data_IF_530037111006
#
_entry.id   IF_530037111006
#
_cell.length_a   1.000
_cell.length_b   1.000
_cell.length_c   1.000
_cell.angle_alpha   90.00
_cell.angle_beta   90.00
_cell.angle_gamma   90.00
#
_symmetry.space_group_name_H-M   'P 1'
#
loop_
_entity.id
_entity.type
_entity.pdbx_description
1 polymer ?
#
# COMPACT_ATOMS: atom_id res chain seq x y z
N UNK A 1 -13.96 14.30 -16.16
CA UNK A 1 -13.92 14.21 -14.99
C UNK A 1 -15.46 14.76 -14.74
N UNK A 2 -15.99 14.04 -13.58
CA UNK A 2 -17.49 13.85 -13.09
C UNK A 2 -17.43 15.45 -12.17
N UNK A 3 -18.64 16.63 -12.30
CA UNK A 3 -18.72 17.32 -11.99
C UNK A 3 -18.60 17.74 -10.47
N UNK A 4 -19.53 16.38 -9.68
CA UNK A 4 -19.67 16.63 -8.32
C UNK A 4 -18.57 16.49 -7.48
N UNK A 5 -17.16 15.84 -8.31
CA UNK A 5 -15.64 15.68 -7.49
C UNK A 5 -15.53 17.30 -7.09
N UNK A 6 -15.44 17.96 -7.86
CA UNK A 6 -14.81 19.33 -8.08
C UNK A 6 -15.38 19.77 -7.26
N UNK A 7 -17.18 20.10 -6.62
CA UNK A 7 -17.80 20.69 -5.76
C UNK A 7 -17.59 20.17 -4.93
N UNK A 8 -17.09 19.11 -4.04
CA UNK A 8 -16.70 18.78 -3.22
C UNK A 8 -15.55 19.37 -2.37
N UNK A 9 -14.18 20.05 -3.25
CA UNK A 9 -13.37 19.83 -2.91
C UNK A 9 -13.22 21.51 -1.94
N UNK A 10 -14.16 22.58 -3.66
CA UNK A 10 -14.88 24.17 -3.74
C UNK A 10 -15.36 24.01 -1.83
N UNK A 11 -16.21 23.39 -1.49
CA UNK A 11 -17.17 23.22 -0.38
C UNK A 11 -16.25 23.29 0.84
N UNK A 12 -14.67 22.73 0.47
CA UNK A 12 -14.00 22.39 1.77
C UNK A 12 -13.69 23.35 2.18
N UNK A 13 -13.51 24.71 1.80
CA UNK A 13 -13.24 25.95 2.45
C UNK A 13 -13.79 26.22 3.65
N UNK A 14 -14.66 25.58 4.62
CA UNK A 14 -15.63 25.35 5.72
C UNK A 14 -14.90 24.60 6.55
N UNK A 15 -14.27 24.01 5.90
CA UNK A 15 -13.56 22.59 6.68
C UNK A 15 -12.04 22.62 7.32
N UNK A 16 -12.18 22.13 8.82
CA UNK A 16 -10.57 22.50 9.54
C UNK A 16 -9.32 22.07 8.28
N UNK A 17 -8.61 22.91 8.71
CA UNK A 17 -7.37 22.79 7.58
C UNK A 17 -6.61 21.04 7.73
N UNK A 18 -7.07 20.14 9.01
CA UNK A 18 -6.69 19.46 9.53
C UNK A 18 -7.53 18.24 9.19
N UNK A 19 -8.44 19.00 8.52
CA UNK A 19 -8.93 17.89 7.62
C UNK A 19 -9.06 17.71 6.12
N UNK A 20 -8.56 18.56 5.45
CA UNK A 20 -8.57 18.81 4.51
C UNK A 20 -7.53 18.05 3.31
N UNK A 21 -6.55 16.89 4.29
CA UNK A 21 -5.68 15.76 3.25
C UNK A 21 -6.41 15.06 3.45
N UNK A 22 -7.41 14.49 4.16
CA UNK A 22 -8.25 13.56 4.22
C UNK A 22 -9.59 13.50 3.17
N UNK A 23 -9.56 14.78 2.85
CA UNK A 23 -10.83 15.28 1.34
C UNK A 23 -9.58 14.60 0.63
N UNK A 24 -8.64 15.42 0.15
CA UNK A 24 -7.95 14.65 -1.24
C UNK A 24 -7.16 13.47 -1.11
N UNK A 25 -7.31 12.68 -0.22
CA UNK A 25 -7.34 11.00 0.28
C UNK A 25 -8.50 10.65 -0.16
N UNK A 26 -9.63 10.58 0.14
CA UNK A 26 -10.79 9.87 -0.26
C UNK A 26 -10.99 9.99 -1.54
N UNK A 27 -10.93 11.73 -2.33
CA UNK A 27 -11.23 11.79 -3.54
C UNK A 27 -10.04 11.10 -4.09
N UNK A 28 -8.50 11.06 -4.02
CA UNK A 28 -8.12 9.85 -4.81
C UNK A 28 -8.60 8.60 -5.11
N UNK A 29 -8.68 7.98 -3.44
CA UNK A 29 -9.79 6.71 -3.47
C UNK A 29 -10.80 6.18 -4.47
N UNK A 30 -11.16 7.48 -4.18
CA UNK A 30 -12.79 7.64 -5.40
C UNK A 30 -12.63 7.59 -7.09
N UNK A 31 -11.54 8.17 -6.93
CA UNK A 31 -10.81 8.27 -8.47
C UNK A 31 -10.21 7.22 -9.43
N UNK A 32 -9.14 6.79 -8.38
CA UNK A 32 -9.22 5.06 -8.51
C UNK A 32 -10.21 4.23 -9.07
N UNK A 33 -11.04 4.16 -7.95
CA UNK A 33 -12.04 3.35 -7.83
C UNK A 33 -12.96 3.67 -9.62
N UNK A 34 -13.65 4.71 -9.79
CA UNK A 34 -13.96 4.68 -11.21
C UNK A 34 -12.90 4.81 -12.50
N UNK A 35 -11.70 4.92 -12.25
CA UNK A 35 -10.85 4.68 -13.45
C UNK A 35 -10.59 2.84 -13.55
N UNK A 36 -10.91 2.35 -12.47
CA UNK A 36 -10.75 0.92 -12.64
C UNK A 36 -12.65 0.02 -12.71
N UNK A 37 -13.82 0.67 -12.64
CA UNK A 37 -14.46 0.71 -13.22
C UNK A 37 -14.90 1.29 -14.43
N UNK A 38 -14.24 1.82 -15.02
CA UNK A 38 -14.12 2.41 -16.13
C UNK A 38 -13.58 1.34 -17.38
N UNK A 39 -12.29 0.43 -16.92
CA UNK A 39 -11.52 -0.64 -17.18
C UNK A 39 -13.15 -1.83 -17.18
N UNK A 40 -13.83 -2.10 -16.63
CA UNK A 40 -14.80 -3.48 -16.33
C UNK A 40 -15.88 -2.61 -17.45
N UNK A 41 -16.36 -1.28 -17.52
CA UNK A 41 -17.36 -1.04 -18.20
C UNK A 41 -17.13 -0.69 -19.69
N UNK A 42 -15.70 -1.11 -20.28
CA UNK A 42 -15.27 -0.82 -21.66
C UNK A 42 -15.02 0.59 -22.03
N UNK A 43 -13.98 1.01 -21.73
CA UNK A 43 -13.39 2.33 -21.39
C UNK A 43 -13.48 2.59 -23.10
N UNK A 44 -13.50 3.49 -23.39
CA UNK A 44 -13.47 5.04 -24.60
C UNK A 44 -11.86 4.45 -25.38
N UNK A 45 -11.68 3.84 -26.23
CA UNK A 45 -10.27 3.39 -27.26
C UNK A 45 -9.40 4.11 -26.58
N UNK A 46 -8.18 4.16 -26.46
CA UNK A 46 -7.48 4.67 -26.56
C UNK A 46 -6.62 5.43 -25.41
N UNK A 47 -7.88 5.45 -23.99
CA UNK A 47 -7.03 6.11 -22.59
C UNK A 47 -6.86 4.67 -21.94
N UNK A 48 -5.53 4.95 -21.56
CA UNK A 48 -4.72 3.73 -20.85
C UNK A 48 -4.81 4.22 -19.24
N UNK A 49 -4.59 2.80 -18.49
CA UNK A 49 -4.97 3.44 -17.15
C UNK A 49 -4.24 4.13 -16.36
N UNK A 50 -3.23 3.65 -16.83
CA UNK A 50 -2.20 5.15 -16.25
C UNK A 50 -2.58 6.74 -16.47
N UNK A 51 -3.25 7.03 -17.96
CA UNK A 51 -4.25 7.97 -18.03
C UNK A 51 -5.01 8.42 -17.11
N UNK A 52 -5.59 6.94 -16.93
CA UNK A 52 -7.02 7.66 -16.29
C UNK A 52 -6.82 7.71 -14.64
N UNK A 53 -5.56 7.53 -14.13
CA UNK A 53 -5.16 7.69 -12.51
C UNK A 53 -4.38 8.90 -12.52
N UNK A 54 -4.21 10.16 -13.78
CA UNK A 54 -3.45 11.23 -13.36
C UNK A 54 -4.22 12.05 -12.30
N UNK A 55 -5.78 12.09 -12.36
CA UNK A 55 -6.59 12.56 -11.47
C UNK A 55 -6.17 12.20 -9.82
N UNK A 56 -6.22 10.69 -9.88
CA UNK A 56 -5.49 10.32 -8.62
C UNK A 56 -4.41 10.51 -7.89
N UNK A 57 -3.30 10.46 -8.95
CA UNK A 57 -1.83 10.94 -8.73
C UNK A 57 -1.98 12.69 -7.98
N UNK A 58 -2.89 13.31 -9.03
CA UNK A 58 -2.43 14.88 -8.57
C UNK A 58 -3.02 14.55 -7.15
N UNK A 59 -4.60 13.84 -6.96
CA UNK A 59 -5.67 14.45 -5.57
C UNK A 59 -4.45 13.78 -4.03
N UNK A 60 -3.56 12.76 -4.34
CA UNK A 60 -2.24 12.33 -3.57
C UNK A 60 -1.39 13.09 -3.41
N UNK A 61 -0.66 13.73 -4.60
CA UNK A 61 0.11 14.92 -4.35
C UNK A 61 -0.54 16.01 -3.42
N UNK A 62 -1.65 16.36 -3.06
CA UNK A 62 -2.02 17.15 -2.59
C UNK A 62 -2.57 16.81 -1.02
N UNK A 63 -3.23 15.74 -1.01
CA UNK A 63 -3.07 15.05 0.40
C UNK A 63 -1.68 14.93 1.67
N UNK A 64 -0.62 14.98 0.10
CA UNK A 64 0.44 14.36 1.22
C UNK A 64 1.25 15.74 1.29
N UNK A 65 0.79 16.43 0.41
CA UNK A 65 1.48 18.23 0.94
C UNK A 65 0.35 19.08 1.69
N UNK A 66 -0.40 18.36 2.64
CA UNK A 66 -1.12 19.01 3.46
C UNK A 66 -1.56 17.82 4.69
N UNK A 67 -0.90 16.71 4.34
CA UNK A 67 -0.98 15.99 5.24
C UNK A 67 0.39 16.25 7.17
N UNK A 68 -0.31 15.84 7.87
CA UNK A 68 0.76 15.68 9.44
C UNK A 68 1.94 14.58 9.08
N UNK A 69 3.19 15.19 8.62
CA UNK A 69 4.55 14.03 8.70
C UNK A 69 4.09 12.48 9.54
N UNK A 70 3.90 12.71 10.67
CA UNK A 70 3.69 11.41 11.25
C UNK A 70 2.13 10.53 10.64
N UNK A 71 1.75 11.16 9.28
CA UNK A 71 1.03 10.18 9.02
C UNK A 71 1.12 10.12 7.45
N UNK A 72 1.85 10.62 7.02
CA UNK A 72 2.16 10.83 5.64
C UNK A 72 2.30 9.67 4.69
N UNK A 73 3.01 9.11 5.77
CA UNK A 73 3.72 7.58 5.32
C UNK A 73 2.11 6.56 4.53
N UNK A 74 0.56 6.73 5.61
CA UNK A 74 -0.06 5.80 4.75
C UNK A 74 -0.91 6.31 3.42
N UNK A 75 -0.77 7.63 3.41
CA UNK A 75 -0.73 8.42 1.65
C UNK A 75 0.40 7.71 1.05
N UNK A 76 1.70 7.22 1.23
CA UNK A 76 2.44 6.68 0.49
C UNK A 76 2.00 4.98 0.17
N UNK A 77 1.79 4.72 1.45
CA UNK A 77 1.15 3.21 1.20
C UNK A 77 -0.07 3.12 0.21
N UNK A 78 -0.90 4.32 0.45
CA UNK A 78 -1.91 3.95 -0.88
C UNK A 78 -1.46 4.58 -2.05
N UNK A 79 -0.79 5.61 -2.76
CA UNK A 79 -0.27 5.53 -3.63
C UNK A 79 0.15 4.80 -3.95
N UNK A 80 1.18 3.88 -3.27
CA UNK A 80 1.84 2.83 -4.44
C UNK A 80 1.49 1.84 -4.60
N UNK A 81 -0.02 1.77 -3.75
CA UNK A 81 -0.84 0.40 -4.02
C UNK A 81 -1.79 0.33 -5.30
N UNK A 82 -2.33 2.02 -5.44
CA UNK A 82 -2.49 2.50 -6.45
C UNK A 82 -1.83 2.05 -7.93
N UNK A 83 -0.09 2.50 -7.98
CA UNK A 83 0.85 2.16 -8.78
C UNK A 83 0.68 0.29 -9.51
N UNK A 84 0.81 -0.51 -8.28
CA UNK A 84 1.06 -1.44 -7.73
C UNK A 84 -0.15 -2.31 -9.22
N UNK A 85 -1.13 -1.42 -8.74
CA UNK A 85 -2.50 -1.87 -9.88
C UNK A 85 -2.04 -1.76 -11.67
N UNK A 86 -1.82 -1.00 -11.49
CA UNK A 86 -1.42 -0.54 -12.76
C UNK A 86 0.08 -0.96 -13.32
N UNK A 87 0.93 -1.76 -12.66
CA UNK A 87 1.96 -2.56 -13.04
C UNK A 87 2.92 -1.41 -13.41
N UNK A 88 2.86 -0.62 -12.58
CA UNK A 88 3.98 0.53 -12.28
C UNK A 88 5.00 0.34 -11.52
N UNK A 89 5.85 -0.96 -11.13
CA UNK A 89 6.18 -1.77 -9.92
C UNK A 89 7.42 -0.55 -9.37
N UNK A 90 7.79 0.21 -10.33
CA UNK A 90 8.86 1.43 -10.39
C UNK A 90 8.98 2.03 -9.45
N UNK A 91 7.66 3.06 -9.29
CA UNK A 91 6.92 4.34 -8.81
C UNK A 91 6.71 3.57 -7.54
N UNK A 92 5.62 2.65 -7.26
CA UNK A 92 5.46 1.84 -6.26
C UNK A 92 6.63 1.91 -5.39
N UNK A 93 7.83 1.36 -5.72
CA UNK A 93 8.67 0.83 -4.56
C UNK A 93 9.31 2.11 -4.61
N UNK A 94 9.21 3.41 -5.09
CA UNK A 94 9.79 4.40 -4.54
C UNK A 94 9.04 5.25 -3.60
N UNK A 95 7.50 5.11 -3.78
CA UNK A 95 6.55 5.33 -2.92
C UNK A 95 6.44 4.58 -1.27
N UNK A 96 7.14 3.33 -1.39
CA UNK A 96 6.90 2.63 -0.34
C UNK A 96 8.37 2.72 0.28
N UNK A 97 9.30 3.02 -0.24
CA UNK A 97 11.01 3.35 -0.09
C UNK A 97 10.60 5.04 0.73
N UNK A 98 10.12 5.97 0.62
CA UNK A 98 9.65 7.22 0.65
C UNK A 98 8.66 6.71 1.82
N UNK A 99 7.52 6.16 2.44
CA UNK A 99 6.69 5.30 3.12
C UNK A 99 7.49 5.19 4.74
N UNK A 100 8.71 3.88 3.98
CA UNK A 100 9.53 3.59 4.62
C UNK A 100 10.45 4.37 5.69
N UNK A 101 11.04 5.11 5.06
CA UNK A 101 11.90 6.30 5.29
C UNK A 101 11.31 7.57 6.91
N UNK A 102 9.34 8.02 6.78
CA UNK A 102 8.62 8.63 7.06
C UNK A 102 8.28 7.69 8.35
N UNK A 103 8.13 6.52 8.53
CA UNK A 103 7.40 5.23 9.43
C UNK A 103 7.52 5.77 10.59
N UNK A 104 6.89 5.62 11.42
CA UNK A 104 6.81 5.35 12.81
C UNK A 104 6.72 4.06 13.38
N UNK A 105 8.22 3.88 14.35
CA UNK A 105 8.34 2.57 14.46
C UNK A 105 7.15 1.33 15.09
N UNK A 106 5.67 1.73 15.08
CA UNK A 106 5.05 0.74 15.19
C UNK A 106 4.11 0.54 13.63
N UNK A 107 4.48 0.84 13.03
CA UNK A 107 4.47 0.95 11.27
C UNK A 107 5.41 0.31 10.57
N UNK A 108 6.29 0.56 10.79
CA UNK A 108 7.60 -0.07 10.29
C UNK A 108 7.68 -1.57 9.74
N UNK A 109 6.56 -2.52 10.65
CA UNK A 109 6.40 -3.81 9.96
C UNK A 109 5.68 -3.85 8.92
N UNK A 110 4.47 -2.95 8.72
CA UNK A 110 3.53 -2.60 8.13
C UNK A 110 4.28 -2.48 6.29
N UNK A 111 4.60 -1.61 6.31
CA UNK A 111 5.70 -1.03 5.37
C UNK A 111 7.02 -2.19 4.61
N UNK A 112 7.29 -2.70 5.33
CA UNK A 112 7.95 -3.93 5.01
C UNK A 112 7.38 -4.73 4.41
N UNK A 113 6.63 -5.37 4.74
CA UNK A 113 5.13 -6.39 4.80
C UNK A 113 4.83 -5.86 2.85
N UNK A 114 4.95 -4.57 2.83
CA UNK A 114 4.42 -4.33 1.55
C UNK A 114 5.10 -4.39 0.46
N UNK A 115 6.67 -3.80 0.81
CA UNK A 115 8.12 -3.52 0.13
C UNK A 115 8.23 -5.08 -0.49
N UNK A 116 8.14 -6.56 1.04
CA UNK A 116 7.83 -7.73 0.77
C UNK A 116 7.26 -8.05 -0.50
N UNK A 117 5.87 -8.17 -0.72
CA UNK A 117 4.63 -7.94 -1.47
C UNK A 117 4.87 -7.30 -2.94
N UNK A 118 5.40 -6.05 -2.97
CA UNK A 118 5.95 -5.42 -4.09
C UNK A 118 6.87 -6.25 -5.03
N UNK A 119 7.85 -6.67 -4.26
CA UNK A 119 9.28 -7.71 -4.46
C UNK A 119 8.64 -8.39 -5.16
N UNK A 120 7.86 -9.91 -4.60
CA UNK A 120 7.21 -10.67 -4.84
C UNK A 120 6.51 -10.31 -6.48
N UNK A 121 5.27 -9.89 -6.00
CA UNK A 121 5.09 -9.68 -7.55
C UNK A 121 5.86 -8.90 -8.74
N UNK A 122 6.47 -8.10 -8.57
CA UNK A 122 7.59 -7.88 -9.55
C UNK A 122 8.27 -9.17 -9.90
N UNK A 123 8.21 -10.33 -9.43
CA UNK A 123 9.35 -11.54 -9.54
C UNK A 123 10.50 -12.03 -8.96
N UNK A 124 11.03 -10.62 -7.89
CA UNK A 124 12.46 -10.86 -7.09
C UNK A 124 11.71 -10.93 -5.62
N UNK A 125 11.55 -12.87 -6.01
CA UNK A 125 11.40 -13.13 -4.24
C UNK A 125 12.98 -13.17 -3.53
N UNK A 126 13.98 -13.54 -4.47
CA UNK A 126 14.73 -13.27 -3.24
C UNK A 126 14.76 -12.05 -2.29
N UNK A 127 14.34 -10.06 -2.93
CA UNK A 127 14.16 -9.66 -2.07
C UNK A 127 13.10 -9.68 -1.27
N UNK A 128 12.51 -10.23 -2.07
CA UNK A 128 11.13 -10.20 -0.53
C UNK A 128 11.08 -11.14 0.71
N UNK A 129 12.14 -12.15 -0.05
CA UNK A 129 12.66 -12.90 1.37
C UNK A 129 13.62 -12.03 1.99
N UNK A 130 14.29 -11.23 1.23
CA UNK A 130 15.12 -10.21 2.64
C UNK A 130 14.40 -9.86 3.17
N UNK A 131 13.40 -8.90 2.64
CA UNK A 131 12.57 -7.84 3.65
C UNK A 131 11.52 -8.45 4.76
N UNK A 132 11.46 -9.99 4.41
CA UNK A 132 10.22 -10.87 5.64
C UNK A 132 11.50 -11.23 6.51
N UNK A 133 12.85 -11.44 6.17
CA UNK A 133 13.73 -12.05 7.26
C UNK A 133 14.10 -10.97 7.71
N UNK A 134 14.11 -9.31 7.36
CA UNK A 134 14.47 -7.70 8.16
C UNK A 134 13.21 -8.11 9.34
N UNK A 135 11.72 -8.65 8.64
CA UNK A 135 10.70 -7.99 9.44
C UNK A 135 10.60 -9.06 10.44
N UNK A 136 11.03 -9.66 10.73
CA UNK A 136 11.17 -11.12 12.00
C UNK A 136 12.13 -10.80 12.92
N UNK A 137 13.34 -10.46 12.37
CA UNK A 137 14.61 -9.89 13.33
C UNK A 137 14.08 -9.02 14.11
N UNK A 138 13.50 -7.88 13.29
CA UNK A 138 13.05 -6.52 14.39
C UNK A 138 11.58 -6.75 14.70
N UNK A 139 10.45 -7.20 14.21
CA UNK A 139 9.67 -7.30 14.56
C UNK A 139 8.52 -8.45 14.75
N UNK A 140 9.50 -9.55 15.21
CA UNK A 140 9.04 -10.88 15.24
C UNK A 140 7.91 -11.09 15.96
N UNK A 141 7.88 -10.28 16.91
CA UNK A 141 6.35 -10.21 18.08
C UNK A 141 4.72 -9.91 17.17
N UNK A 142 4.88 -9.77 15.59
CA UNK A 142 3.71 -9.05 14.94
C UNK A 142 3.44 -10.37 14.01
N UNK A 143 2.59 -11.06 14.45
CA UNK A 143 2.51 -12.39 14.16
C UNK A 143 1.87 -12.32 12.71
N UNK A 144 1.77 -10.68 12.02
CA UNK A 144 1.41 -10.83 10.19
C UNK A 144 2.70 -10.68 9.98
N UNK A 145 4.10 -10.90 10.29
CA UNK A 145 5.38 -10.83 9.70
C UNK A 145 5.63 -12.42 9.65
N UNK A 146 5.20 -13.15 10.32
CA UNK A 146 5.32 -14.38 10.47
C UNK A 146 3.96 -15.16 9.23
N UNK A 147 2.78 -14.57 9.39
CA UNK A 147 1.72 -15.10 8.16
C UNK A 147 2.27 -15.36 6.97
N UNK A 148 2.87 -13.83 6.08
CA UNK A 148 3.44 -13.11 5.24
C UNK A 148 4.74 -13.90 5.10
N UNK A 149 5.23 -14.31 5.98
CA UNK A 149 6.70 -15.57 6.09
C UNK A 149 5.59 -16.89 5.01
N UNK A 150 5.34 -17.32 5.86
CA UNK A 150 4.70 -18.90 5.21
C UNK A 150 3.57 -18.62 4.19
N UNK A 151 2.97 -17.69 4.06
CA UNK A 151 2.49 -17.57 2.56
C UNK A 151 3.24 -17.11 1.40
N UNK A 152 4.13 -16.44 1.68
CA UNK A 152 5.60 -16.49 0.60
C UNK A 152 5.73 -18.04 -0.11
N UNK A 153 6.50 -18.64 0.86
CA UNK A 153 7.11 -19.86 0.64
C UNK A 153 6.26 -21.04 0.40
N UNK A 154 4.79 -21.12 0.86
CA UNK A 154 3.73 -21.43 0.44
C UNK A 154 3.21 -21.46 -1.14
N UNK A 155 3.24 -20.13 -1.70
CA UNK A 155 3.41 -19.60 -3.04
C UNK A 155 4.27 -20.31 -3.85
N UNK A 156 5.72 -20.59 -2.99
CA UNK A 156 6.73 -20.95 -4.14
C UNK A 156 7.28 -22.35 -3.96
N UNK A 157 6.12 -23.13 -3.51
CA UNK A 157 6.45 -24.36 -3.58
C UNK A 157 7.34 -24.98 -2.33
N UNK A 158 8.01 -23.96 -1.34
CA UNK A 158 8.60 -24.34 -0.50
C UNK A 158 7.62 -24.30 0.85
N UNK A 159 7.55 -25.82 0.97
CA UNK A 159 6.57 -26.27 1.89
C UNK A 159 7.19 -26.87 3.25
N UNK A 160 8.38 -27.06 3.28
CA UNK A 160 9.06 -27.21 4.74
C UNK A 160 9.37 -25.84 5.25
N UNK A 161 10.20 -25.27 4.52
CA UNK A 161 10.23 -23.77 5.47
C UNK A 161 9.12 -22.88 5.73
N UNK A 162 7.90 -22.93 4.76
CA UNK A 162 6.59 -22.99 5.21
C UNK A 162 6.29 -23.19 6.79
N UNK A 163 6.25 -24.67 6.90
CA UNK A 163 5.83 -25.57 8.17
C UNK A 163 6.55 -24.99 9.66
N UNK A 164 8.18 -24.86 9.21
CA UNK A 164 9.67 -24.42 10.10
C UNK A 164 8.60 -23.13 10.52
N UNK A 165 8.71 -21.84 9.45
CA UNK A 165 8.18 -20.67 9.80
C UNK A 165 6.83 -20.55 10.76
N UNK A 166 5.46 -21.18 10.26
CA UNK A 166 4.54 -21.59 10.98
C UNK A 166 4.47 -22.13 11.99
N UNK A 167 5.52 -23.32 12.77
CA UNK A 167 6.08 -23.94 13.82
C UNK A 167 6.67 -22.68 15.06
N UNK A 168 7.62 -21.54 14.39
CA UNK A 168 8.08 -20.76 14.95
C UNK A 168 7.33 -19.47 15.13
N UNK A 169 5.93 -19.37 14.81
CA UNK A 169 4.98 -18.50 14.94
C UNK A 169 4.12 -19.23 15.98
N UNK A 170 3.96 -20.18 15.85
CA UNK A 170 2.66 -20.80 17.09
C UNK A 170 3.48 -21.04 18.39
N UNK A 171 4.92 -21.16 18.50
CA UNK A 171 5.69 -20.93 19.60
C UNK A 171 5.92 -19.58 19.91
N UNK A 172 6.00 -18.46 19.51
CA UNK A 172 5.94 -17.01 20.12
C UNK A 172 4.69 -16.53 20.08
N UNK A 173 3.52 -17.67 19.52
CA UNK A 173 2.26 -16.27 19.72
C UNK A 173 1.07 -17.27 19.69
N UNK A 174 1.39 -17.93 21.40
CA UNK A 174 0.53 -19.34 21.62
C UNK A 174 -0.96 -18.46 22.08
N UNK A 175 -1.59 -17.12 21.29
CA UNK A 175 -2.62 -17.03 21.93
C UNK A 175 -3.55 -15.56 21.38
N UNK A 176 -3.41 -15.69 20.22
CA UNK A 176 -3.69 -14.90 19.10
C UNK A 176 -4.89 -15.32 18.79
N UNK A 177 -5.65 -15.79 19.31
CA UNK A 177 -6.81 -16.32 18.73
C UNK A 177 -8.36 -16.20 20.16
N UNK A 178 -7.93 -15.74 21.43
CA UNK A 178 -9.23 -14.79 21.93
C UNK A 178 -9.43 -13.71 21.22
#
# INVERSE_FOLDING_TARGET
ASPGTMDMVERASTISRELLWKVHLEAAQMQERAALAGVAAGRPAGVGLDEALRPCRRSYARSIALCPPNLTWKIWLAAGRTEVSCDNVSEARELFLRAHDCVTEKGRSSVLLELSRLEEFAGDVGTARSFLTRSRGAYGGDWKVWLSSVNLECRHGRRDRAIEFAQSALNIHRGTGE
#
